data_IF_080719043231
#
_entry.id   IF_080719043231
#
_cell.length_a   1.000
_cell.length_b   1.000
_cell.length_c   1.000
_cell.angle_alpha   90.00
_cell.angle_beta   90.00
_cell.angle_gamma   90.00
#
_symmetry.space_group_name_H-M   'P 1'
#
loop_
_entity.id
_entity.type
_entity.pdbx_description
1 polymer ?
#
# COMPACT_ATOMS: atom_id res chain seq x y z
N UNK A 1 0.79 -21.19 -9.53
CA UNK A 1 1.73 -21.32 -8.29
C UNK A 1 0.95 -19.76 -7.80
N UNK A 2 -0.16 -19.72 -6.79
CA UNK A 2 -0.65 -19.09 -6.59
C UNK A 2 -0.10 -18.06 -4.88
N UNK A 3 0.02 -16.71 -4.99
CA UNK A 3 1.11 -15.98 -4.19
C UNK A 3 0.93 -16.08 -2.90
N UNK A 4 -0.08 -16.77 -2.35
CA UNK A 4 -0.24 -17.43 -0.51
C UNK A 4 0.86 -18.22 -0.47
N UNK A 5 1.32 -18.98 -1.23
CA UNK A 5 3.01 -20.17 -1.09
C UNK A 5 3.88 -19.34 -0.76
N UNK A 6 4.40 -17.84 -1.34
CA UNK A 6 5.67 -17.68 -1.65
C UNK A 6 5.68 -16.94 -0.28
N UNK A 7 4.98 -16.10 0.36
CA UNK A 7 4.55 -15.29 1.56
C UNK A 7 4.74 -16.16 2.89
N UNK A 8 5.12 -17.49 2.89
CA UNK A 8 4.63 -18.57 3.66
C UNK A 8 6.57 -18.84 3.93
N UNK A 9 6.94 -18.91 2.89
CA UNK A 9 8.77 -19.34 2.71
C UNK A 9 9.46 -18.97 4.44
N UNK A 10 9.45 -17.71 4.82
CA UNK A 10 9.88 -17.31 6.21
C UNK A 10 9.66 -17.70 6.94
N UNK A 11 8.44 -17.02 7.17
CA UNK A 11 7.76 -17.51 8.19
C UNK A 11 7.86 -19.23 8.34
N UNK A 12 7.65 -20.36 7.70
CA UNK A 12 8.27 -21.49 8.02
C UNK A 12 9.40 -22.13 7.85
N UNK A 13 10.37 -21.23 7.92
CA UNK A 13 12.34 -21.53 7.64
C UNK A 13 12.54 -22.05 6.30
N UNK A 14 11.94 -21.74 5.75
CA UNK A 14 12.16 -22.14 3.75
C UNK A 14 12.90 -21.32 3.30
N UNK A 15 13.22 -19.96 3.90
CA UNK A 15 13.37 -18.81 3.24
C UNK A 15 13.50 -17.53 4.65
N UNK A 16 15.25 -17.50 4.16
CA UNK A 16 15.85 -16.44 5.15
C UNK A 16 15.34 -15.05 4.59
N UNK A 17 14.76 -14.55 3.79
CA UNK A 17 14.38 -13.46 3.38
C UNK A 17 13.53 -13.26 1.97
N UNK A 18 12.32 -12.27 1.82
CA UNK A 18 11.54 -12.10 1.46
C UNK A 18 10.80 -10.59 1.00
N UNK A 19 10.88 -10.53 -0.50
CA UNK A 19 10.87 -9.18 -1.23
C UNK A 19 9.51 -9.06 -1.69
N UNK A 20 8.56 -7.94 -1.34
CA UNK A 20 7.38 -7.81 -1.88
C UNK A 20 7.07 -6.63 -1.29
N UNK A 21 5.59 -6.00 -1.40
CA UNK A 21 5.23 -4.87 -1.44
C UNK A 21 5.33 -4.28 0.75
N UNK A 22 5.73 -3.38 0.49
CA UNK A 22 5.74 -3.05 2.18
C UNK A 22 4.30 -2.99 2.88
N UNK A 23 3.34 -2.70 2.54
CA UNK A 23 2.42 -3.24 3.25
C UNK A 23 1.57 -4.57 3.38
N UNK A 24 2.07 -5.88 2.32
CA UNK A 24 1.93 -6.87 2.29
C UNK A 24 3.05 -7.32 3.67
N UNK A 25 3.96 -7.11 3.33
CA UNK A 25 5.40 -7.48 4.24
C UNK A 25 4.58 -7.27 5.47
N UNK A 26 3.78 -5.75 6.08
CA UNK A 26 3.27 -5.53 7.45
C UNK A 26 2.60 -6.31 7.91
N UNK A 27 1.62 -6.43 6.53
CA UNK A 27 -0.17 -7.40 7.34
C UNK A 27 0.59 -8.70 7.70
N UNK A 28 1.78 -9.58 6.63
CA UNK A 28 1.76 -10.90 6.84
C UNK A 28 2.53 -10.70 8.19
N UNK A 29 3.79 -10.16 8.73
CA UNK A 29 4.26 -9.94 10.47
C UNK A 29 3.10 -9.87 10.82
N UNK A 30 2.45 -8.71 10.72
CA UNK A 30 1.15 -8.37 11.72
C UNK A 30 0.50 -10.03 12.28
N UNK A 31 0.22 -10.47 11.09
CA UNK A 31 -0.50 -12.04 11.48
C UNK A 31 0.16 -12.95 11.21
N UNK A 32 1.56 -13.12 11.51
CA UNK A 32 2.04 -14.18 12.09
C UNK A 32 1.86 -14.93 12.98
N UNK A 33 2.30 -16.23 13.66
CA UNK A 33 2.02 -15.89 15.11
C UNK A 33 3.53 -15.35 16.09
N UNK A 34 4.49 -15.28 15.32
CA UNK A 34 5.69 -14.56 16.44
C UNK A 34 6.10 -13.17 15.59
N UNK A 35 5.45 -12.42 15.92
CA UNK A 35 6.01 -10.56 14.64
C UNK A 35 6.91 -10.52 14.58
N UNK A 36 7.08 -10.80 16.29
CA UNK A 36 8.86 -9.81 16.63
C UNK A 36 9.85 -10.58 15.63
N UNK A 37 9.41 -12.06 15.04
CA UNK A 37 11.01 -12.44 14.70
C UNK A 37 11.23 -12.00 13.67
N UNK A 38 10.56 -11.05 12.71
CA UNK A 38 10.61 -10.87 11.34
C UNK A 38 10.25 -9.03 11.39
N UNK A 39 11.36 -8.45 10.55
CA UNK A 39 11.88 -6.92 10.20
C UNK A 39 11.76 -6.66 8.88
N UNK A 40 10.99 -5.63 8.80
CA UNK A 40 11.04 -5.18 7.08
C UNK A 40 12.36 -4.23 6.93
N UNK A 41 12.99 -4.61 5.98
CA UNK A 41 14.53 -4.01 6.07
C UNK A 41 15.24 -3.68 4.53
N UNK A 42 16.10 -2.69 4.76
CA UNK A 42 16.74 -2.36 3.39
C UNK A 42 15.53 -0.55 3.10
N UNK A 43 16.00 -0.37 1.85
CA UNK A 43 15.43 0.92 0.93
C UNK A 43 14.34 0.41 0.29
N UNK A 44 13.53 0.98 -0.43
CA UNK A 44 11.86 1.17 -1.43
C UNK A 44 12.97 0.81 -2.43
N UNK A 45 12.47 -0.01 -2.60
CA UNK A 45 13.17 -0.85 -3.97
C UNK A 45 12.68 -0.25 -5.20
N UNK A 46 10.92 -0.07 -5.45
CA UNK A 46 10.23 0.75 -6.70
C UNK A 46 8.94 1.46 -5.82
N UNK A 47 8.69 2.40 -6.66
CA UNK A 47 7.19 3.05 -5.82
C UNK A 47 6.08 2.95 -7.44
N UNK A 48 5.38 2.21 -7.06
CA UNK A 48 4.06 1.91 -7.82
C UNK A 48 2.74 2.49 -7.54
N UNK A 49 2.40 3.55 -8.41
CA UNK A 49 1.04 4.38 -8.36
C UNK A 49 -0.31 3.55 -8.36
N UNK A 50 -1.38 3.61 -7.69
CA UNK A 50 -1.99 2.60 -7.84
C UNK A 50 -3.01 3.51 -8.43
N UNK A 51 -3.47 2.64 -9.88
CA UNK A 51 -4.78 3.55 -10.22
C UNK A 51 -5.86 2.99 -10.79
N UNK A 52 -6.66 3.72 -10.28
CA UNK A 52 -8.17 2.94 -11.17
C UNK A 52 -8.37 3.22 -12.77
N UNK A 53 -8.81 1.55 -13.33
CA UNK A 53 -8.33 1.24 -14.25
C UNK A 53 -10.27 1.48 -14.71
N UNK A 54 -10.50 2.40 -16.18
CA UNK A 54 -11.77 3.03 -16.50
C UNK A 54 -11.60 2.59 -18.00
N UNK A 55 -12.35 3.08 -18.76
CA UNK A 55 -12.89 2.55 -20.35
C UNK A 55 -12.32 4.37 -20.88
N UNK A 56 -11.23 3.83 -21.79
CA UNK A 56 -10.53 4.59 -22.68
C UNK A 56 -11.53 6.35 -23.62
N UNK A 57 -12.20 5.86 -23.43
CA UNK A 57 -13.65 6.80 -24.32
C UNK A 57 -14.64 7.21 -23.37
N UNK A 58 -14.55 7.33 -22.00
CA UNK A 58 -15.12 7.70 -20.94
C UNK A 58 -14.89 8.89 -20.28
N UNK A 59 -14.88 9.89 -21.01
CA UNK A 59 -14.10 10.81 -19.89
C UNK A 59 -14.92 11.75 -19.27
N UNK A 60 -16.17 11.20 -18.99
CA UNK A 60 -17.36 11.60 -17.45
C UNK A 60 -17.12 10.59 -16.62
N UNK A 61 -16.67 9.38 -17.17
CA UNK A 61 -15.99 8.20 -15.55
C UNK A 61 -15.13 8.63 -14.95
N UNK A 62 -13.78 9.12 -16.22
CA UNK A 62 -12.80 9.87 -15.87
C UNK A 62 -13.15 10.67 -14.60
N UNK A 63 -13.51 12.24 -15.11
CA UNK A 63 -13.94 13.14 -14.26
C UNK A 63 -14.88 12.67 -12.98
N UNK A 64 -15.32 11.74 -12.59
CA UNK A 64 -16.42 11.57 -11.77
C UNK A 64 -15.11 10.81 -10.79
N UNK A 65 -13.98 9.86 -11.20
CA UNK A 65 -13.13 9.59 -10.60
C UNK A 65 -12.55 10.45 -10.08
N UNK A 66 -11.52 11.27 -10.89
CA UNK A 66 -10.81 12.28 -10.20
C UNK A 66 -11.41 13.42 -9.19
N UNK A 67 -12.22 13.60 -9.37
CA UNK A 67 -13.30 14.35 -8.32
C UNK A 67 -13.66 14.06 -7.25
N UNK A 68 -13.59 12.37 -7.05
CA UNK A 68 -13.99 11.66 -5.93
C UNK A 68 -12.67 11.60 -5.00
N UNK A 69 -11.49 11.32 -5.38
CA UNK A 69 -10.23 11.15 -5.46
C UNK A 69 -10.01 12.87 -4.62
N UNK A 70 -9.57 13.59 -5.43
CA UNK A 70 -9.55 15.45 -5.07
C UNK A 70 -10.53 15.26 -3.81
N UNK A 71 -11.46 15.38 -3.98
CA UNK A 71 -12.66 15.05 -2.76
C UNK A 71 -11.76 14.66 -1.16
N UNK A 72 -11.89 13.44 -1.69
CA UNK A 72 -11.39 12.60 -0.65
C UNK A 72 -10.09 13.13 0.17
N UNK A 73 -9.14 13.82 -0.80
CA UNK A 73 -7.92 14.22 -0.12
C UNK A 73 -7.85 15.48 0.75
N UNK A 74 -8.62 16.63 0.00
CA UNK A 74 -9.28 17.47 0.30
C UNK A 74 -10.51 17.73 1.63
N UNK A 75 -11.09 16.34 1.88
CA UNK A 75 -11.82 16.39 3.28
C UNK A 75 -11.04 16.18 4.06
N UNK A 76 -9.69 15.34 3.92
CA UNK A 76 -9.17 14.66 5.12
C UNK A 76 -9.52 12.67 4.95
N UNK A 77 -10.12 12.75 4.54
CA UNK A 77 -11.23 11.50 4.35
C UNK A 77 -9.91 10.33 4.00
N UNK A 78 -9.44 10.72 2.94
CA UNK A 78 -8.74 9.51 2.35
C UNK A 78 -7.36 9.35 3.75
N UNK A 79 -7.13 10.35 4.17
CA UNK A 79 -5.90 10.11 5.78
C UNK A 79 -6.32 9.20 6.68
N UNK A 80 -7.78 9.75 7.22
CA UNK A 80 -8.33 8.92 7.93
C UNK A 80 -8.40 7.60 7.47
N UNK A 81 -8.86 7.10 6.07
CA UNK A 81 -8.99 5.95 5.68
C UNK A 81 -7.80 4.78 5.68
N UNK A 82 -6.81 6.05 5.29
CA UNK A 82 -5.53 5.03 5.48
C UNK A 82 -4.87 4.96 7.36
N UNK A 83 -5.34 5.78 7.76
CA UNK A 83 -4.62 5.77 9.24
C UNK A 83 -5.58 4.55 9.71
N UNK A 84 -7.19 4.41 9.45
CA UNK A 84 -7.79 3.16 10.00
C UNK A 84 -7.40 1.61 9.48
N UNK A 85 -7.06 1.95 7.83
CA UNK A 85 -6.44 0.22 7.88
C UNK A 85 -5.05 0.10 7.78
N UNK A 86 -3.94 1.34 7.97
CA UNK A 86 -2.50 0.69 8.37
C UNK A 86 -2.11 0.94 9.22
N UNK A 87 -3.01 1.97 10.03
CA UNK A 87 -1.65 2.11 11.50
C UNK A 87 -3.13 1.42 12.63
N UNK A 88 -4.25 1.59 12.32
CA UNK A 88 -4.96 1.38 13.80
C UNK A 88 -5.28 -0.30 13.57
N UNK A 89 -5.36 -0.78 14.61
CA UNK A 89 -5.87 -2.14 14.53
C UNK A 89 -7.24 -2.75 14.06
N UNK A 90 -7.12 -3.72 13.38
CA UNK A 90 -8.32 -4.20 12.29
C UNK A 90 -8.94 -5.14 12.44
N UNK A 91 -10.19 -5.20 12.43
CA UNK A 91 -11.07 -6.24 12.73
C UNK A 91 -10.93 -7.42 12.00
N UNK A 92 -11.34 -8.59 11.98
CA UNK A 92 -11.89 -9.03 13.65
C UNK A 92 -10.50 -9.47 14.65
N UNK A 93 -9.58 -9.76 13.90
CA UNK A 93 -8.00 -10.39 15.15
C UNK A 93 -7.76 -9.03 15.70
N UNK A 94 -7.88 -7.38 15.56
CA UNK A 94 -7.23 -6.56 16.02
C UNK A 94 -5.37 -6.29 15.59
N UNK A 95 -5.49 -7.11 14.65
CA UNK A 95 -3.91 -7.21 14.19
C UNK A 95 -3.75 -5.31 13.68
N UNK A 96 -2.40 -5.27 14.08
CA UNK A 96 -2.29 -3.43 14.21
C UNK A 96 -1.26 -4.02 12.89
N UNK A 97 -1.27 -3.09 11.84
CA UNK A 97 0.25 -3.34 10.37
C UNK A 97 1.20 -2.07 11.11
N UNK A 98 0.31 -0.90 11.79
CA UNK A 98 1.60 -0.13 12.05
C UNK A 98 2.25 0.26 10.84
N UNK A 99 1.82 1.00 10.03
CA UNK A 99 2.10 1.42 8.60
C UNK A 99 1.95 2.54 8.26
N UNK A 100 2.34 3.69 8.91
CA UNK A 100 2.17 5.24 8.66
C UNK A 100 2.51 5.67 7.34
N UNK A 101 1.85 6.02 6.47
CA UNK A 101 2.00 7.07 5.09
C UNK A 101 3.46 7.63 4.83
N UNK A 102 3.91 6.90 4.29
CA UNK A 102 5.42 7.27 3.91
C UNK A 102 5.11 9.18 3.15
N UNK A 103 6.35 9.71 3.57
CA UNK A 103 6.25 11.73 2.48
C UNK A 103 6.02 10.86 1.05
N UNK A 104 6.63 9.65 0.29
CA UNK A 104 6.24 9.36 -1.00
C UNK A 104 4.42 9.42 -0.86
N UNK A 105 4.24 8.91 -0.28
CA UNK A 105 2.35 8.66 -0.38
C UNK A 105 1.73 10.32 -0.23
N UNK A 106 1.93 10.97 0.86
CA UNK A 106 1.66 12.19 1.86
C UNK A 106 1.92 12.84 0.26
N UNK A 107 3.29 12.95 -0.44
CA UNK A 107 3.56 13.68 -1.17
C UNK A 107 2.15 13.63 -2.99
N UNK A 108 2.44 12.25 -3.35
CA UNK A 108 1.18 11.70 -3.74
C UNK A 108 -0.16 12.17 -3.50
N UNK A 109 -0.63 12.29 -2.77
CA UNK A 109 -1.93 13.31 -1.88
C UNK A 109 -1.90 14.71 -2.16
N UNK A 110 -0.71 15.18 -1.96
CA UNK A 110 -0.63 16.67 -2.03
C UNK A 110 -0.74 17.27 -3.46
N UNK A 111 -0.30 16.68 -4.67
CA UNK A 111 -0.71 16.50 -6.24
C UNK A 111 -0.78 15.53 -6.93
N UNK A 112 -2.48 15.22 -6.70
CA UNK A 112 -2.62 14.14 -7.07
C UNK A 112 -2.60 14.33 -8.92
N UNK A 113 -1.73 13.12 -9.73
CA UNK A 113 -1.91 13.07 -11.09
C UNK A 113 -2.61 12.07 -11.40
N UNK A 114 -2.00 11.67 -12.71
CA UNK A 114 -2.38 10.06 -13.41
C UNK A 114 -1.18 10.15 -14.36
N UNK A 115 0.29 10.39 -14.04
CA UNK A 115 1.47 10.12 -14.31
C UNK A 115 1.42 8.35 -14.57
N UNK A 116 2.56 8.66 -15.34
CA UNK A 116 3.11 7.03 -15.88
C UNK A 116 3.72 6.53 -14.73
N UNK A 117 4.07 5.10 -14.70
CA UNK A 117 5.03 4.33 -13.56
C UNK A 117 6.25 5.21 -13.84
N UNK A 118 6.83 5.23 -14.87
CA UNK A 118 8.26 5.59 -15.00
C UNK A 118 8.71 7.31 -14.45
N UNK A 119 7.73 7.59 -14.51
CA UNK A 119 7.65 9.33 -13.17
C UNK A 119 8.08 9.12 -12.05
N UNK A 120 7.63 7.80 -11.15
CA UNK A 120 8.11 7.65 -9.90
C UNK A 120 9.30 6.84 -10.03
N UNK A 121 10.07 6.27 -11.22
CA UNK A 121 11.24 5.47 -10.72
C UNK A 121 12.26 7.10 -9.98
N UNK A 122 13.55 6.89 -9.43
CA UNK A 122 14.53 6.90 -9.20
C UNK A 122 15.14 6.95 -10.03
N UNK A 123 15.89 7.67 -10.82
CA UNK A 123 17.10 7.68 -11.82
C UNK A 123 18.07 7.64 -10.92
#
# INVERSE_FOLDING_TARGET
MTGVQTCALPISGRADAFVMDGSILAGNIAGSKTPADFKIVGEVLSVEPIAIMIRKDDPAMKKAADDSVKAMIKSGALAKMYDKWFVQPIPPKNAKIGLPASEATKAAWATPNDNPVESYVKK
#
